data_IF_398153011710
#
_entry.id   IF_398153011710
#
_cell.length_a   1.000
_cell.length_b   1.000
_cell.length_c   1.000
_cell.angle_alpha   90.00
_cell.angle_beta   90.00
_cell.angle_gamma   90.00
#
_symmetry.space_group_name_H-M   'P 1'
#
loop_
_entity.id
_entity.type
_entity.pdbx_description
1 polymer ?
#
# COMPACT_ATOMS: atom_id res chain seq x y z
N UNK A 1 21.72 -17.79 -27.91
CA UNK A 1 21.66 -18.14 -25.97
C UNK A 1 20.68 -17.85 -25.52
N UNK A 2 19.93 -18.65 -25.00
CA UNK A 2 18.91 -18.60 -23.78
C UNK A 2 19.30 -17.41 -22.72
N UNK A 3 18.42 -16.35 -22.64
CA UNK A 3 18.72 -15.89 -21.56
C UNK A 3 18.59 -16.04 -20.36
N UNK A 4 19.83 -15.67 -19.28
CA UNK A 4 19.87 -16.02 -18.03
C UNK A 4 18.38 -15.49 -17.37
N UNK A 5 17.50 -16.40 -16.45
CA UNK A 5 16.49 -15.94 -15.77
C UNK A 5 16.88 -15.02 -14.85
N UNK A 6 16.00 -14.18 -14.41
CA UNK A 6 16.79 -12.83 -13.51
C UNK A 6 15.28 -12.56 -12.53
N UNK A 7 15.29 -12.20 -10.96
CA UNK A 7 14.87 -12.73 -9.64
C UNK A 7 15.17 -11.28 -8.71
N UNK A 8 14.32 -9.91 -8.85
CA UNK A 8 14.58 -9.23 -8.20
C UNK A 8 13.61 -9.21 -7.10
N UNK A 9 14.36 -9.06 -5.69
CA UNK A 9 13.06 -8.92 -4.74
C UNK A 9 13.12 -7.40 -4.02
N UNK A 10 12.17 -6.72 -4.53
CA UNK A 10 12.01 -5.70 -3.99
C UNK A 10 10.99 -5.65 -2.87
N UNK A 11 11.84 -5.52 -1.91
CA UNK A 11 11.34 -5.10 -0.22
C UNK A 11 10.72 -3.88 0.18
N UNK A 12 10.55 -3.30 -0.78
CA UNK A 12 10.25 -1.63 -0.99
C UNK A 12 10.19 -1.27 0.73
N UNK A 13 9.39 -0.79 1.56
CA UNK A 13 9.27 0.14 2.76
C UNK A 13 9.12 -0.70 4.11
N UNK A 14 9.93 -1.87 3.72
CA UNK A 14 9.41 -3.15 4.59
C UNK A 14 10.83 -3.87 5.06
N UNK A 15 10.40 -4.20 6.73
CA UNK A 15 11.90 -4.50 7.37
C UNK A 15 12.28 -4.00 8.37
N UNK A 16 12.21 -4.67 9.78
CA UNK A 16 12.89 -4.48 10.60
C UNK A 16 14.69 -5.09 10.86
N UNK A 17 15.39 -4.89 11.36
CA UNK A 17 16.71 -5.42 11.23
C UNK A 17 16.75 -7.00 11.78
N UNK A 18 15.94 -7.51 12.91
CA UNK A 18 15.33 -8.71 12.75
C UNK A 18 14.96 -9.42 11.90
N UNK A 19 13.96 -8.92 11.18
CA UNK A 19 13.45 -9.68 9.98
C UNK A 19 14.40 -9.82 8.99
N UNK A 20 15.13 -8.65 8.33
CA UNK A 20 15.92 -8.79 7.38
C UNK A 20 17.19 -9.70 7.84
N UNK A 21 17.59 -9.82 9.32
CA UNK A 21 19.02 -10.75 9.62
C UNK A 21 18.48 -12.11 9.11
N UNK A 22 16.92 -12.60 9.36
CA UNK A 22 16.16 -13.84 8.94
C UNK A 22 15.92 -13.89 7.40
N UNK A 23 15.55 -12.97 6.81
CA UNK A 23 15.62 -12.91 5.04
C UNK A 23 17.09 -13.49 4.86
N UNK A 24 18.32 -12.87 5.10
CA UNK A 24 19.75 -12.79 4.55
C UNK A 24 20.14 -14.58 5.32
N UNK A 25 19.49 -14.81 5.99
CA UNK A 25 20.35 -16.11 7.00
C UNK A 25 19.34 -17.20 6.11
N UNK A 26 18.23 -16.88 5.46
CA UNK A 26 17.72 -17.94 4.96
C UNK A 26 17.92 -18.16 2.93
N UNK A 27 18.19 -16.97 2.57
CA UNK A 27 18.75 -16.71 1.10
C UNK A 27 20.39 -17.49 1.17
N UNK A 28 21.15 -16.87 2.14
CA UNK A 28 22.35 -17.90 2.22
C UNK A 28 22.12 -19.51 2.38
N UNK A 29 21.16 -19.94 3.06
CA UNK A 29 20.63 -21.37 3.20
C UNK A 29 20.37 -21.99 1.86
N UNK A 30 19.63 -20.85 0.90
CA UNK A 30 18.64 -21.90 -0.27
C UNK A 30 19.86 -22.37 -1.31
N UNK A 31 20.88 -22.55 -1.10
CA UNK A 31 21.95 -23.51 -2.26
C UNK A 31 22.26 -22.96 -3.26
N UNK A 32 22.78 -21.44 -3.55
CA UNK A 32 23.82 -21.24 -4.66
C UNK A 32 23.11 -21.84 -5.93
N UNK A 33 21.79 -21.40 -6.44
CA UNK A 33 21.47 -21.23 -7.34
C UNK A 33 22.43 -20.47 -8.56
N UNK A 34 22.98 -20.99 -9.83
CA UNK A 34 23.79 -20.61 -10.84
C UNK A 34 23.56 -20.28 -12.17
N UNK A 35 22.62 -20.32 -12.51
CA UNK A 35 21.74 -20.58 -13.92
C UNK A 35 20.44 -19.73 -13.35
N UNK A 36 20.13 -18.92 -12.09
CA UNK A 36 19.48 -17.53 -12.13
C UNK A 36 20.27 -16.30 -11.75
N UNK A 37 20.02 -14.95 -11.86
CA UNK A 37 20.80 -14.52 -11.26
C UNK A 37 19.94 -13.78 -10.66
N UNK A 38 19.82 -13.69 -8.98
CA UNK A 38 19.03 -13.13 -7.82
C UNK A 38 19.52 -11.96 -7.44
N UNK A 39 18.85 -10.66 -6.93
CA UNK A 39 18.98 -9.65 -6.73
C UNK A 39 18.20 -8.60 -5.42
N UNK A 40 18.70 -8.54 -4.34
CA UNK A 40 17.50 -8.07 -3.42
C UNK A 40 17.73 -6.91 -3.21
N UNK A 41 16.50 -6.00 -3.16
CA UNK A 41 16.26 -4.51 -2.83
C UNK A 41 15.89 -3.99 -1.54
N UNK A 42 16.50 -4.10 -0.48
CA UNK A 42 15.95 -3.05 0.87
C UNK A 42 16.26 -1.89 0.82
N UNK A 43 15.45 -1.68 1.69
CA UNK A 43 15.06 0.46 1.97
C UNK A 43 16.28 0.50 2.29
N UNK A 44 16.47 1.88 2.12
CA UNK A 44 17.86 2.71 2.14
C UNK A 44 18.79 2.67 3.64
N UNK A 45 17.43 2.54 4.61
CA UNK A 45 18.43 2.83 5.89
C UNK A 45 19.28 1.68 6.20
N UNK A 46 18.95 0.21 5.61
CA UNK A 46 19.72 -1.26 5.59
C UNK A 46 20.77 -1.13 4.74
N UNK A 47 20.85 0.03 3.96
CA UNK A 47 22.41 0.24 2.81
C UNK A 47 23.25 1.37 3.76
N UNK A 48 24.26 1.10 3.99
CA UNK A 48 25.23 1.80 4.50
C UNK A 48 25.63 3.25 3.83
N UNK A 49 26.77 3.80 4.05
CA UNK A 49 27.19 5.29 4.05
C UNK A 49 28.39 5.41 3.18
N UNK A 50 28.99 6.30 2.45
CA UNK A 50 28.20 7.95 1.59
C UNK A 50 29.13 8.45 0.89
N UNK A 51 28.74 8.94 -0.23
CA UNK A 51 29.27 10.02 -1.11
C UNK A 51 27.76 10.68 -1.87
N UNK A 52 27.71 11.93 -2.08
CA UNK A 52 27.73 13.74 -1.70
C UNK A 52 26.92 14.47 -2.35
N UNK A 53 26.46 15.85 -2.25
CA UNK A 53 25.88 16.27 -2.46
C UNK A 53 24.63 17.11 -1.83
N UNK A 54 24.17 18.74 -2.43
CA UNK A 54 23.35 19.15 -1.82
C UNK A 54 21.27 18.76 -1.84
N UNK A 55 21.22 17.48 -1.63
CA UNK A 55 20.18 16.87 -1.69
C UNK A 55 20.11 16.40 -0.66
N UNK A 56 19.52 17.27 0.40
CA UNK A 56 18.92 16.39 1.74
C UNK A 56 17.75 15.26 1.56
N UNK A 57 18.24 13.92 1.68
CA UNK A 57 17.22 12.93 1.73
C UNK A 57 17.53 11.90 0.30
N UNK A 58 18.62 12.56 -0.37
CA UNK A 58 18.55 11.56 -1.62
C UNK A 58 19.86 10.31 -1.85
N UNK A 59 19.59 9.58 -2.24
CA UNK A 59 21.04 8.62 -2.58
C UNK A 59 21.46 8.64 -4.03
N UNK A 60 22.82 8.95 -4.07
CA UNK A 60 23.83 8.66 -5.26
C UNK A 60 24.06 7.81 -5.47
N UNK A 61 23.97 7.42 -6.94
CA UNK A 61 25.12 6.31 -7.56
C UNK A 61 26.36 6.13 -7.24
N UNK A 62 27.27 7.33 -6.65
CA UNK A 62 28.32 6.76 -6.25
C UNK A 62 28.14 6.14 -4.65
N UNK A 63 27.20 6.72 -3.75
CA UNK A 63 26.75 5.47 -2.65
C UNK A 63 26.41 3.97 -2.27
N UNK A 64 25.58 3.83 -3.65
CA UNK A 64 25.49 2.46 -4.40
C UNK A 64 26.79 1.24 -4.72
N UNK A 65 27.79 2.64 -5.44
CA UNK A 65 29.50 2.24 -5.21
C UNK A 65 30.18 1.40 -4.46
N UNK A 66 30.25 2.56 -3.61
CA UNK A 66 30.89 2.54 -2.04
C UNK A 66 30.50 1.33 -1.41
N UNK A 67 29.47 0.73 -1.43
CA UNK A 67 28.82 -0.06 -0.92
C UNK A 67 28.80 -1.36 -1.56
N UNK A 68 29.59 -1.65 -2.71
CA UNK A 68 29.39 -3.10 -3.29
C UNK A 68 28.09 -3.33 -3.84
N UNK A 69 26.73 -2.32 -4.03
CA UNK A 69 25.70 -2.03 -4.88
C UNK A 69 26.18 -2.37 -6.44
N UNK A 70 25.46 -3.18 -7.23
CA UNK A 70 25.30 -3.18 -8.74
C UNK A 70 24.78 -2.64 -9.11
N UNK A 71 23.76 -2.75 -8.23
CA UNK A 71 21.76 -2.56 -9.12
C UNK A 71 20.82 -1.56 -8.64
N UNK A 72 20.18 -0.77 -9.25
CA UNK A 72 18.97 -0.19 -8.68
C UNK A 72 17.99 -0.17 -9.43
N UNK A 73 16.75 0.02 -9.09
CA UNK A 73 15.41 0.04 -9.40
C UNK A 73 14.94 1.55 -9.74
N UNK A 74 14.79 1.87 -10.92
CA UNK A 74 14.32 3.37 -11.47
C UNK A 74 12.91 3.29 -12.30
N UNK A 75 12.35 4.12 -11.75
CA UNK A 75 11.27 4.15 -12.69
C UNK A 75 9.76 3.44 -12.17
N UNK A 76 9.69 2.89 -10.84
CA UNK A 76 9.01 2.16 -10.29
C UNK A 76 7.73 2.73 -10.48
N UNK A 77 6.08 1.41 -10.42
CA UNK A 77 4.95 2.23 -10.49
C UNK A 77 4.84 3.56 -9.37
N UNK A 78 5.35 2.74 -8.14
CA UNK A 78 4.99 3.96 -6.95
C UNK A 78 5.55 5.63 -7.01
N UNK A 79 6.84 5.47 -7.53
CA UNK A 79 7.45 6.32 -7.75
C UNK A 79 6.92 7.36 -8.72
N UNK A 80 6.34 6.79 -9.92
CA UNK A 80 5.98 7.24 -11.12
C UNK A 80 4.63 8.19 -10.59
N UNK A 81 3.75 7.58 -9.53
CA UNK A 81 2.09 8.15 -9.34
C UNK A 81 2.11 8.27 -8.22
N UNK A 82 3.13 8.38 -7.56
CA UNK A 82 2.94 9.09 -5.24
C UNK A 82 3.67 10.41 -5.63
N UNK A 83 5.10 10.07 -6.07
CA UNK A 83 6.15 11.07 -6.42
C UNK A 83 6.45 11.50 -7.47
N UNK A 84 5.48 11.79 -8.40
CA UNK A 84 5.16 12.23 -9.72
C UNK A 84 6.92 12.47 -10.35
N UNK A 85 7.35 11.34 -10.42
CA UNK A 85 9.32 10.64 -11.03
C UNK A 85 7.91 10.84 -12.48
N UNK A 86 8.71 12.31 -13.32
CA UNK A 86 8.54 12.10 -14.54
C UNK A 86 9.47 11.14 -15.75
N UNK A 87 8.98 11.05 -17.02
CA UNK A 87 10.00 9.99 -17.69
C UNK A 87 11.25 10.50 -18.18
N UNK A 88 10.96 11.65 -18.22
CA UNK A 88 12.60 12.81 -18.64
C UNK A 88 13.47 12.40 -17.64
N UNK A 89 12.93 12.67 -15.77
CA UNK A 89 13.87 12.29 -14.53
C UNK A 89 14.08 11.23 -14.50
N UNK A 90 13.52 10.24 -15.05
CA UNK A 90 13.32 8.64 -15.14
C UNK A 90 14.68 8.25 -15.70
N UNK A 91 14.98 8.76 -17.02
CA UNK A 91 15.65 8.47 -18.05
C UNK A 91 17.09 9.16 -17.49
N UNK A 92 17.49 10.65 -17.05
CA UNK A 92 18.16 10.96 -16.96
C UNK A 92 18.69 10.20 -15.44
N UNK A 93 17.99 9.81 -14.33
CA UNK A 93 18.67 8.91 -13.43
C UNK A 93 18.93 7.53 -14.00
N UNK A 94 18.59 6.81 -14.99
CA UNK A 94 18.68 5.96 -15.71
C UNK A 94 20.41 6.15 -16.21
N UNK A 95 20.34 7.03 -17.36
CA UNK A 95 22.04 7.30 -18.11
C UNK A 95 22.91 8.03 -17.02
N UNK A 96 22.94 8.14 -15.87
CA UNK A 96 23.39 9.08 -14.85
C UNK A 96 24.00 7.43 -14.00
N UNK A 97 23.03 6.70 -13.77
CA UNK A 97 23.78 5.50 -13.53
C UNK A 97 24.30 4.07 -14.20
N UNK A 98 23.97 4.70 -15.22
CA UNK A 98 24.60 3.52 -16.13
C UNK A 98 25.95 3.89 -16.33
N UNK A 99 26.54 5.45 -16.37
CA UNK A 99 27.48 6.08 -16.48
C UNK A 99 28.41 5.71 -15.08
N UNK A 100 27.46 5.53 -14.59
CA UNK A 100 28.21 5.59 -12.80
C UNK A 100 28.06 3.73 -12.80
N UNK A 101 28.00 3.08 -13.37
CA UNK A 101 28.21 1.80 -13.54
C UNK A 101 27.22 0.62 -12.85
N UNK A 102 25.90 1.07 -12.37
CA UNK A 102 25.26 0.66 -11.61
C UNK A 102 24.73 0.65 -13.04
N UNK A 103 24.26 -0.87 -12.65
CA UNK A 103 23.52 -1.57 -13.55
C UNK A 103 21.41 -1.50 -12.98
N UNK A 104 20.83 -1.71 -14.40
CA UNK A 104 19.40 -0.44 -13.78
C UNK A 104 18.22 -2.02 -14.49
N UNK A 105 17.57 -2.04 -13.00
CA UNK A 105 16.20 -2.48 -13.63
C UNK A 105 15.06 -1.19 -13.82
N UNK A 106 14.84 -0.99 -14.72
CA UNK A 106 14.09 0.06 -15.64
C UNK A 106 12.46 -0.18 -15.59
N UNK A 107 12.06 0.26 -14.96
CA UNK A 107 10.40 0.04 -14.49
C UNK A 107 9.53 0.64 -15.24
N UNK A 108 8.53 -0.19 -16.07
CA UNK A 108 7.78 0.70 -17.62
C UNK A 108 6.42 -0.11 -17.21
N UNK A 109 5.01 0.91 -17.34
CA UNK A 109 4.28 0.33 -16.86
C UNK A 109 2.91 1.41 -17.19
N UNK A 110 1.83 1.36 -18.31
CA UNK A 110 0.84 2.02 -18.59
C UNK A 110 -0.24 1.61 -17.27
N UNK A 111 -1.29 2.84 -17.48
CA UNK A 111 -2.74 3.17 -16.96
C UNK A 111 -3.55 2.77 -18.16
N UNK A 112 -4.73 1.97 -17.63
CA UNK A 112 -5.58 2.51 -18.65
C UNK A 112 -5.80 3.09 -20.16
N UNK A 113 -5.72 4.25 -19.66
CA UNK A 113 -5.92 5.59 -20.44
C UNK A 113 -4.20 5.85 -21.52
N UNK A 114 -3.35 5.33 -21.01
CA UNK A 114 -2.11 5.88 -21.24
C UNK A 114 -1.70 4.92 -22.45
N UNK A 115 -2.18 3.51 -22.58
CA UNK A 115 -2.07 2.40 -23.39
C UNK A 115 -2.54 2.88 -24.98
N UNK A 116 -2.96 4.10 -25.03
CA UNK A 116 -3.82 4.63 -26.28
C UNK A 116 -2.74 5.48 -26.77
N UNK A 117 -1.38 6.05 -26.19
CA UNK A 117 -0.71 7.57 -26.48
C UNK A 117 0.43 6.88 -26.72
N UNK A 118 0.67 5.72 -27.09
CA UNK A 118 2.31 5.32 -27.71
C UNK A 118 3.42 6.53 -28.24
N UNK A 119 4.44 6.87 -27.61
CA UNK A 119 5.70 7.48 -27.61
C UNK A 119 6.75 6.84 -27.03
N UNK A 120 8.19 6.85 -27.62
CA UNK A 120 9.44 6.65 -26.47
C UNK A 120 10.44 6.70 -27.51
N UNK A 121 11.16 7.06 -26.55
CA UNK A 121 12.79 7.48 -27.35
C UNK A 121 14.24 6.54 -27.07
N UNK A 122 15.06 6.67 -27.47
CA UNK A 122 16.46 5.42 -27.67
C UNK A 122 17.31 5.82 -26.28
N UNK A 123 17.77 4.60 -25.72
CA UNK A 123 18.45 4.76 -24.18
C UNK A 123 19.85 3.18 -24.84
N UNK A 124 20.79 3.37 -24.14
CA UNK A 124 22.01 1.63 -24.17
C UNK A 124 21.23 0.62 -23.00
N UNK A 125 20.87 -0.71 -24.04
CA UNK A 125 20.19 -1.37 -23.33
C UNK A 125 21.30 -2.77 -22.88
N UNK A 126 22.48 -2.67 -22.68
CA UNK A 126 23.81 -3.57 -22.27
C UNK A 126 23.43 -4.04 -21.07
N UNK A 127 23.21 -3.11 -20.01
CA UNK A 127 23.21 -3.01 -18.89
C UNK A 127 21.57 -2.72 -17.71
N UNK A 128 20.54 -2.92 -19.00
CA UNK A 128 19.14 -2.88 -18.35
C UNK A 128 18.17 -4.43 -18.60
N UNK A 129 17.49 -4.21 -17.35
CA UNK A 129 16.25 -5.51 -17.10
C UNK A 129 15.16 -4.31 -17.32
N UNK A 130 14.24 -4.73 -18.28
CA UNK A 130 12.81 -4.35 -18.19
C UNK A 130 11.74 -4.97 -17.44
N UNK A 131 11.33 -4.43 -16.48
CA UNK A 131 10.44 -4.79 -15.49
C UNK A 131 9.07 -4.58 -15.82
N UNK A 132 8.06 -5.14 -16.64
CA UNK A 132 6.72 -4.63 -16.89
C UNK A 132 5.75 -4.79 -15.92
N UNK A 133 5.38 -3.56 -15.17
CA UNK A 133 4.47 -3.53 -14.15
C UNK A 133 3.22 -3.35 -14.54
N UNK A 134 1.92 -4.48 -15.00
CA UNK A 134 0.32 -4.56 -15.15
C UNK A 134 0.02 -3.79 -13.97
N UNK A 135 -0.09 -1.80 -14.22
CA UNK A 135 -0.83 -0.95 -13.17
C UNK A 135 -2.34 -1.19 -13.25
N UNK A 136 -2.62 -1.99 -14.15
CA UNK A 136 -4.44 -1.92 -13.63
C UNK A 136 -4.18 -3.47 -13.30
N UNK A 137 -3.42 -3.76 -12.66
CA UNK A 137 -3.92 -5.57 -11.98
C UNK A 137 -3.23 -4.95 -10.43
N UNK A 138 -2.24 -4.12 -10.26
CA UNK A 138 -1.71 -3.77 -9.24
C UNK A 138 -2.28 -3.37 -7.74
N UNK A 139 -3.43 -3.41 -6.64
CA UNK A 139 -3.92 -3.65 -5.59
C UNK A 139 -5.52 -3.77 -6.05
N UNK A 140 -5.88 -3.71 -7.28
CA UNK A 140 -7.19 -3.50 -8.06
C UNK A 140 -8.41 -4.93 -7.50
N UNK A 141 -7.25 -6.06 -6.85
CA UNK A 141 -8.29 -7.20 -6.69
C UNK A 141 -8.38 -7.99 -8.06
N UNK A 142 -7.70 -7.53 -9.24
CA UNK A 142 -7.47 -8.69 -10.29
C UNK A 142 -6.08 -8.53 -10.40
N UNK A 143 -5.54 -9.98 -11.20
CA UNK A 143 -4.35 -10.54 -11.35
C UNK A 143 -4.68 -10.45 -13.40
N UNK A 144 -3.59 -9.98 -14.05
CA UNK A 144 -2.81 -10.06 -14.91
C UNK A 144 -2.67 -12.35 -15.43
N UNK A 145 -3.44 -12.47 -16.26
CA UNK A 145 -3.10 -13.67 -16.70
C UNK A 145 -1.86 -14.51 -17.13
N UNK A 146 -1.24 -15.13 -17.45
CA UNK A 146 -0.18 -15.81 -17.71
C UNK A 146 -0.12 -15.08 -19.90
N UNK A 147 -1.23 -15.32 -19.76
CA UNK A 147 -1.22 -14.78 -21.33
C UNK A 147 -1.44 -12.90 -21.61
N UNK A 148 -1.51 -12.38 -20.90
CA UNK A 148 -2.01 -11.37 -20.95
C UNK A 148 -0.52 -10.62 -20.45
N UNK A 149 0.20 -11.15 -19.60
CA UNK A 149 1.68 -10.68 -19.33
C UNK A 149 2.47 -11.24 -20.80
N UNK A 150 2.17 -12.23 -20.83
CA UNK A 150 2.98 -12.64 -22.36
C UNK A 150 2.96 -11.50 -23.64
N UNK A 151 1.65 -11.14 -24.15
CA UNK A 151 1.39 -10.13 -24.52
C UNK A 151 2.20 -9.11 -24.54
N UNK A 152 2.10 -8.28 -23.39
CA UNK A 152 3.08 -7.36 -23.19
C UNK A 152 4.50 -7.46 -23.26
N UNK A 153 4.88 -8.61 -22.98
CA UNK A 153 6.18 -8.89 -22.71
C UNK A 153 6.88 -9.03 -24.62
N UNK A 154 6.22 -10.34 -25.38
CA UNK A 154 6.21 -10.16 -26.79
C UNK A 154 6.11 -8.78 -27.12
N UNK A 155 5.19 -7.93 -27.21
CA UNK A 155 5.20 -6.17 -27.80
C UNK A 155 6.17 -5.63 -27.08
N UNK A 156 6.80 -5.53 -25.94
CA UNK A 156 8.19 -4.52 -25.27
C UNK A 156 9.25 -5.68 -25.96
N UNK A 157 9.54 -6.85 -26.63
CA UNK A 157 10.48 -7.41 -27.49
C UNK A 157 10.57 -7.10 -28.98
N UNK A 158 9.14 -6.72 -29.51
CA UNK A 158 9.04 -6.56 -31.02
C UNK A 158 9.75 -4.95 -31.06
N UNK A 159 8.99 -4.37 -29.99
CA UNK A 159 9.53 -2.24 -29.85
C UNK A 159 11.14 -2.43 -30.15
N UNK A 160 11.36 -3.32 -28.95
CA UNK A 160 13.39 -3.23 -28.77
C UNK A 160 13.70 -3.82 -30.51
N UNK A 161 13.20 -4.69 -30.83
CA UNK A 161 13.53 -5.18 -32.18
C UNK A 161 13.26 -4.17 -33.19
N UNK A 162 12.47 -3.28 -33.29
CA UNK A 162 12.10 -2.42 -34.13
C UNK A 162 13.11 -1.10 -33.73
N UNK A 163 13.23 -0.84 -32.62
CA UNK A 163 13.39 0.65 -32.05
C UNK A 163 15.08 0.98 -32.21
N UNK A 164 15.99 -0.10 -31.46
CA UNK A 164 17.05 -0.49 -31.00
C UNK A 164 17.58 -1.39 -31.67
N UNK A 165 17.35 -2.39 -31.50
CA UNK A 165 18.25 -3.81 -32.47
C UNK A 165 17.51 -5.21 -32.48
N UNK A 166 17.55 -6.07 -32.98
CA UNK A 166 17.37 -7.38 -32.93
C UNK A 166 18.23 -8.02 -31.95
N UNK A 167 19.33 -7.80 -32.08
CA UNK A 167 20.68 -8.17 -31.28
C UNK A 167 20.23 -7.77 -29.47
N UNK A 168 20.03 -6.14 -29.31
CA UNK A 168 19.24 -6.07 -28.04
C UNK A 168 18.22 -6.68 -27.73
N UNK A 169 17.51 -6.78 -28.36
CA UNK A 169 15.93 -7.42 -28.41
C UNK A 169 16.25 -9.00 -27.50
N UNK A 170 16.85 -9.27 -28.40
CA UNK A 170 17.81 -10.84 -27.80
C UNK A 170 18.11 -11.01 -26.90
N UNK A 171 18.93 -9.97 -26.19
CA UNK A 171 19.35 -10.23 -25.12
C UNK A 171 19.20 -9.16 -23.87
N UNK A 172 17.86 -8.36 -24.16
CA UNK A 172 17.68 -7.22 -22.95
C UNK A 172 16.43 -8.89 -22.53
N UNK A 173 15.96 -8.51 -20.86
CA UNK A 173 15.73 -9.41 -19.93
C UNK A 173 14.83 -8.63 -19.86
N UNK A 174 13.23 -9.44 -20.22
CA UNK A 174 12.02 -8.86 -20.17
C UNK A 174 11.33 -8.97 -18.24
N UNK A 175 10.84 -8.73 -17.52
CA UNK A 175 11.02 -9.76 -16.17
C UNK A 175 9.27 -8.80 -15.66
N UNK A 176 8.36 -9.57 -15.19
CA UNK A 176 7.66 -9.45 -15.21
C UNK A 176 7.38 -9.00 -13.57
N UNK A 177 7.02 -7.76 -13.49
CA UNK A 177 6.46 -7.05 -12.42
C UNK A 177 5.14 -6.91 -11.26
N UNK A 178 4.26 -7.77 -12.17
CA UNK A 178 2.78 -7.35 -11.55
C UNK A 178 2.95 -8.83 -10.05
N UNK A 179 1.73 -9.39 -9.59
CA UNK A 179 2.01 -10.63 -8.40
C UNK A 179 2.07 -11.84 -8.89
N UNK A 180 3.57 -11.63 -8.38
CA UNK A 180 3.70 -13.08 -8.91
C UNK A 180 4.36 -14.47 -7.32
N UNK A 181 3.28 -15.19 -7.31
CA UNK A 181 2.85 -15.89 -5.98
C UNK A 181 3.93 -17.65 -6.34
N UNK A 182 3.81 -18.18 -5.58
CA UNK A 182 4.62 -19.63 -5.65
C UNK A 182 3.39 -20.43 -6.28
N UNK A 183 2.13 -20.37 -6.32
CA UNK A 183 1.03 -21.19 -7.38
C UNK A 183 1.10 -20.66 -8.67
N UNK A 184 2.08 -19.16 -8.93
CA UNK A 184 1.36 -18.74 -10.46
C UNK A 184 2.87 -18.95 -11.20
N UNK A 185 4.24 -18.63 -10.74
CA UNK A 185 5.44 -18.35 -10.74
C UNK A 185 5.69 -19.35 -12.21
N UNK A 186 5.54 -20.94 -11.94
CA UNK A 186 5.93 -21.78 -12.72
C UNK A 186 4.75 -21.47 -13.85
N UNK A 187 4.23 -21.31 -14.18
CA UNK A 187 2.86 -20.87 -15.43
C UNK A 187 3.37 -19.44 -16.05
N UNK A 188 3.85 -18.52 -14.82
CA UNK A 188 4.54 -17.13 -15.74
C UNK A 188 5.73 -17.75 -16.53
N UNK A 189 6.53 -18.50 -15.40
CA UNK A 189 7.97 -18.21 -15.89
C UNK A 189 8.11 -19.78 -17.44
N UNK A 190 7.19 -19.97 -17.56
CA UNK A 190 6.63 -21.38 -18.75
C UNK A 190 6.55 -20.20 -20.13
N UNK A 191 6.03 -18.74 -19.89
CA UNK A 191 6.36 -17.61 -21.21
C UNK A 191 7.64 -17.70 -21.65
N UNK A 192 7.49 -17.60 -23.29
CA UNK A 192 8.38 -17.28 -23.96
C UNK A 192 9.44 -16.00 -23.98
N UNK A 193 8.74 -15.16 -23.39
CA UNK A 193 9.09 -13.44 -23.29
C UNK A 193 9.27 -13.00 -21.54
N UNK A 194 8.95 -13.84 -20.90
CA UNK A 194 8.94 -13.75 -19.61
C UNK A 194 10.19 -13.84 -19.51
N UNK A 195 11.24 -13.60 -18.99
CA UNK A 195 12.82 -13.85 -18.88
C UNK A 195 13.16 -13.57 -17.10
N UNK A 196 11.60 -13.37 -16.51
CA UNK A 196 12.13 -13.30 -14.65
C UNK A 196 10.93 -12.42 -14.33
N UNK A 197 11.22 -12.29 -12.91
CA UNK A 197 10.38 -11.72 -12.43
C UNK A 197 11.04 -10.85 -10.91
N UNK A 198 9.98 -9.37 -11.27
CA UNK A 198 9.80 -8.02 -9.84
C UNK A 198 9.08 -8.82 -9.03
N UNK A 199 10.00 -9.65 -8.07
CA UNK A 199 8.76 -9.89 -6.99
C UNK A 199 8.74 -8.74 -5.85
N UNK A 200 7.19 -8.73 -5.37
CA UNK A 200 6.86 -7.63 -4.32
C UNK A 200 7.41 -8.47 -2.72
N UNK A 201 7.03 -7.69 -1.74
CA UNK A 201 7.14 -7.92 -0.61
C UNK A 201 6.36 -9.67 0.04
N UNK A 202 5.48 -10.02 -0.56
CA UNK A 202 4.19 -10.89 -0.42
C UNK A 202 4.61 -12.31 -0.25
N UNK A 203 6.13 -12.84 -1.28
CA UNK A 203 5.92 -14.24 -1.24
C UNK A 203 7.75 -14.50 -1.26
N UNK A 204 8.69 -13.41 -0.70
CA UNK A 204 9.86 -13.60 -0.28
C UNK A 204 9.37 -14.55 0.96
N UNK A 205 8.70 -14.32 1.96
CA UNK A 205 8.59 -15.03 3.18
C UNK A 205 7.98 -16.72 2.68
N UNK A 206 7.87 -16.75 1.65
CA UNK A 206 7.08 -18.08 1.40
C UNK A 206 8.19 -19.63 1.39
N UNK A 207 9.33 -18.93 0.98
CA UNK A 207 10.63 -19.91 0.33
C UNK A 207 11.00 -20.16 1.72
N UNK A 208 11.31 -19.52 2.87
CA UNK A 208 11.94 -20.42 4.07
C UNK A 208 11.06 -20.97 5.14
N UNK A 209 10.44 -21.45 4.66
CA UNK A 209 9.45 -22.39 5.73
C UNK A 209 9.06 -23.70 5.54
N UNK A 210 9.67 -24.26 4.66
CA UNK A 210 9.51 -25.44 4.31
C UNK A 210 10.20 -26.70 5.31
N UNK A 211 11.48 -26.39 5.96
CA UNK A 211 11.91 -27.47 6.67
C UNK A 211 11.81 -27.89 8.16
N UNK A 212 11.30 -26.79 9.15
CA UNK A 212 10.63 -27.32 10.49
C UNK A 212 9.60 -27.20 10.71
N UNK A 213 8.78 -28.26 11.56
CA UNK A 213 7.71 -28.81 11.88
C UNK A 213 7.48 -28.19 12.68
N UNK A 214 5.91 -28.12 12.89
CA UNK A 214 4.81 -27.57 14.34
C UNK A 214 5.25 -26.34 15.11
N UNK A 215 5.12 -25.62 14.10
CA UNK A 215 4.21 -24.20 15.02
C UNK A 215 3.28 -23.27 14.00
N UNK A 216 2.15 -23.33 14.29
CA UNK A 216 0.61 -22.54 13.64
C UNK A 216 1.11 -21.34 13.21
N UNK A 217 1.62 -20.93 11.76
CA UNK A 217 1.26 -20.02 10.60
C UNK A 217 1.15 -18.37 11.07
N UNK A 218 2.27 -17.86 10.52
CA UNK A 218 2.59 -16.48 10.75
C UNK A 218 3.01 -15.77 10.06
N UNK A 219 2.71 -15.47 8.80
CA UNK A 219 2.96 -14.41 7.86
C UNK A 219 1.69 -13.76 6.61
N UNK A 220 0.23 -14.02 6.99
CA UNK A 220 -0.23 -13.35 5.99
C UNK A 220 -1.19 -11.92 6.84
N UNK A 221 -0.35 -10.94 6.09
CA UNK A 221 -0.96 -9.92 6.66
C UNK A 221 -1.87 -9.12 5.43
N UNK A 222 -1.97 -9.96 3.98
CA UNK A 222 -3.44 -9.64 3.38
C UNK A 222 -4.31 -10.25 4.19
N UNK A 223 -4.79 -8.81 4.38
CA UNK A 223 -5.98 -8.66 4.82
C UNK A 223 -6.74 -10.04 6.25
N UNK A 224 -6.47 -10.07 6.97
CA UNK A 224 -6.68 -10.83 8.45
C UNK A 224 -7.80 -10.26 9.02
N UNK A 225 -8.60 -8.70 8.27
CA UNK A 225 -9.58 -8.49 8.42
C UNK A 225 -10.92 -9.02 7.31
N UNK A 226 -12.27 -9.09 7.20
CA UNK A 226 -13.18 -9.48 5.99
C UNK A 226 -13.13 -8.36 4.89
N UNK A 227 -13.44 -8.94 3.76
CA UNK A 227 -14.13 -8.01 3.01
C UNK A 227 -14.87 -6.48 3.32
N UNK A 228 -14.40 -5.49 2.95
CA UNK A 228 -15.68 -4.49 3.28
C UNK A 228 -16.49 -4.39 2.31
N UNK A 229 -17.94 -3.59 2.38
CA UNK A 229 -18.63 -3.27 1.49
C UNK A 229 -19.41 -1.80 1.23
N UNK A 230 -19.35 -1.44 2.34
CA UNK A 230 -19.73 0.28 2.41
C UNK A 230 -18.24 1.38 2.07
N UNK A 231 -18.69 2.27 1.52
CA UNK A 231 -17.30 3.14 1.40
C UNK A 231 -18.08 4.85 1.49
N UNK A 232 -17.67 5.66 2.36
CA UNK A 232 -17.74 7.05 2.48
C UNK A 232 -16.01 8.14 2.33
N UNK A 233 -16.90 8.98 2.31
CA UNK A 233 -15.84 10.29 2.18
C UNK A 233 -16.59 11.17 2.80
N UNK A 234 -15.71 11.57 4.38
CA UNK A 234 -15.33 12.92 5.37
C UNK A 234 -14.79 13.82 4.42
N UNK A 235 -15.32 14.87 3.52
CA UNK A 235 -14.53 16.08 3.18
C UNK A 235 -14.62 17.19 5.03
N UNK A 236 -13.03 16.69 5.45
CA UNK A 236 -12.90 17.31 6.84
C UNK A 236 -12.29 18.71 6.13
N UNK A 237 -11.87 20.14 7.32
CA UNK A 237 -11.09 21.02 7.51
C UNK A 237 -9.82 20.80 7.08
N UNK A 238 -9.20 19.38 7.79
CA UNK A 238 -7.61 18.78 7.14
C UNK A 238 -7.45 18.12 5.53
N UNK A 239 -8.64 18.19 5.05
CA UNK A 239 -8.81 17.30 3.58
C UNK A 239 -9.55 15.87 3.95
N UNK A 240 -9.69 15.59 2.87
CA UNK A 240 -10.63 14.27 2.82
C UNK A 240 -10.67 13.14 3.13
N UNK A 241 -11.01 12.43 4.25
CA UNK A 241 -10.93 11.31 4.76
C UNK A 241 -11.52 10.21 4.03
N UNK A 242 -11.41 9.16 3.24
CA UNK A 242 -12.28 7.38 2.73
C UNK A 242 -11.99 6.70 3.87
N UNK A 243 -13.16 6.64 4.01
CA UNK A 243 -13.36 5.42 5.21
C UNK A 243 -14.14 3.90 4.45
N UNK A 244 -13.62 2.93 4.77
CA UNK A 244 -14.37 1.27 4.12
C UNK A 244 -14.71 1.03 5.14
N UNK A 245 -16.09 -0.11 5.03
CA UNK A 245 -16.94 -0.19 6.03
C UNK A 245 -17.11 -1.81 6.13
N UNK A 246 -17.26 -2.75 7.40
CA UNK A 246 -17.39 -3.68 7.72
C UNK A 246 -18.79 -4.01 7.69
N UNK A 247 -20.07 -3.83 6.72
CA UNK A 247 -20.92 -3.82 6.91
C UNK A 247 -21.95 -5.09 6.90
N UNK A 248 -21.03 -6.26 7.18
CA UNK A 248 -21.40 -8.21 7.28
C UNK A 248 -21.08 -7.99 8.95
N UNK A 249 -19.73 -7.54 9.05
CA UNK A 249 -19.02 -8.14 10.91
C UNK A 249 -20.17 -7.08 12.06
N UNK A 250 -20.56 -5.78 11.10
CA UNK A 250 -20.67 -4.79 12.41
C UNK A 250 -22.21 -3.86 11.45
N UNK A 251 -23.02 -4.97 10.84
CA UNK A 251 -23.84 -4.06 10.66
C UNK A 251 -24.87 -2.86 10.82
N UNK A 252 -25.22 -3.22 12.40
CA UNK A 252 -25.80 -1.91 13.04
C UNK A 252 -25.18 -0.63 13.12
N UNK A 253 -23.54 -1.00 13.34
CA UNK A 253 -22.38 0.74 13.53
C UNK A 253 -22.51 1.20 11.92
N UNK A 254 -22.67 0.20 10.82
CA UNK A 254 -22.22 0.56 9.50
C UNK A 254 -23.95 1.75 8.95
N UNK A 255 -24.85 0.79 9.47
CA UNK A 255 -26.30 1.53 9.15
C UNK A 255 -26.34 2.57 9.97
N UNK A 256 -25.75 2.42 11.30
CA UNK A 256 -26.07 3.82 11.96
C UNK A 256 -25.16 4.60 11.34
N UNK A 257 -24.20 4.88 11.08
CA UNK A 257 -22.88 5.59 10.23
C UNK A 257 -23.98 5.96 8.95
N UNK A 258 -24.38 5.35 8.05
CA UNK A 258 -24.67 5.75 6.49
C UNK A 258 -25.61 6.18 6.79
N UNK A 259 -26.49 6.32 7.56
CA UNK A 259 -27.96 7.15 7.52
C UNK A 259 -27.72 7.94 8.45
N UNK A 260 -26.99 8.18 9.73
CA UNK A 260 -26.16 9.58 9.88
C UNK A 260 -25.95 10.44 8.72
N UNK A 261 -24.90 9.64 7.87
CA UNK A 261 -24.30 10.83 6.99
C UNK A 261 -24.99 11.17 5.84
N UNK A 262 -26.56 10.00 5.19
CA UNK A 262 -27.19 10.51 4.50
C UNK A 262 -28.38 11.82 5.14
N UNK A 263 -28.50 11.94 5.99
CA UNK A 263 -29.38 13.03 7.13
C UNK A 263 -28.07 13.72 7.46
N UNK A 264 -26.76 13.96 6.69
CA UNK A 264 -26.22 14.75 7.08
C UNK A 264 -26.08 15.33 8.50
N UNK A 265 -26.27 14.87 9.54
CA UNK A 265 -26.54 14.88 10.39
C UNK A 265 -24.97 15.25 11.06
N UNK A 266 -23.82 14.58 10.23
CA UNK A 266 -22.14 14.76 10.71
C UNK A 266 -21.47 16.24 9.76
N UNK A 267 -22.35 17.05 9.45
CA UNK A 267 -22.08 18.17 8.46
C UNK A 267 -21.51 19.55 9.42
N UNK A 268 -20.37 19.93 9.67
CA UNK A 268 -20.18 20.85 11.08
C UNK A 268 -19.79 20.22 12.09
N UNK A 269 -19.99 18.90 12.61
CA UNK A 269 -19.73 17.79 13.91
C UNK A 269 -18.05 18.53 13.88
N UNK A 270 -17.19 18.92 14.67
CA UNK A 270 -16.42 18.58 15.25
C UNK A 270 -15.69 17.71 15.91
N UNK A 271 -14.06 17.26 15.47
CA UNK A 271 -13.67 16.11 16.27
C UNK A 271 -12.75 17.60 17.89
N UNK A 272 -13.52 16.71 18.75
CA UNK A 272 -13.93 17.35 19.82
C UNK A 272 -12.38 16.53 21.25
N UNK A 273 -12.07 15.63 21.25
CA UNK A 273 -11.36 15.55 21.73
C UNK A 273 -9.96 14.24 21.35
N UNK A 274 -8.70 14.39 21.54
CA UNK A 274 -7.79 13.93 21.16
C UNK A 274 -7.07 13.81 22.23
N UNK A 275 -6.16 11.79 22.07
CA UNK A 275 -5.24 11.54 23.02
C UNK A 275 -4.34 11.32 22.00
N UNK A 276 -2.98 11.63 22.31
CA UNK A 276 -2.25 11.14 21.42
C UNK A 276 -1.04 9.94 21.65
N UNK A 277 -1.23 9.75 20.23
CA UNK A 277 -1.04 7.81 20.73
C UNK A 277 -1.65 7.48 20.64
N UNK A 278 -3.16 7.69 20.65
CA UNK A 278 -4.37 6.68 21.12
C UNK A 278 -5.94 6.74 20.13
N UNK A 279 -6.42 7.90 20.09
CA UNK A 279 -7.49 7.94 19.12
C UNK A 279 -7.95 9.79 18.74
N UNK A 280 -8.20 9.96 18.17
CA UNK A 280 -9.17 11.47 17.72
C UNK A 280 -10.69 11.16 17.84
N UNK A 281 -11.31 11.88 18.33
CA UNK A 281 -12.95 11.22 18.62
C UNK A 281 -14.24 12.49 17.89
N UNK A 282 -14.65 12.16 17.54
CA UNK A 282 -15.72 13.42 16.70
C UNK A 282 -17.31 12.20 16.64
N UNK A 283 -18.14 13.16 16.22
CA UNK A 283 -19.45 12.88 15.87
C UNK A 283 -20.62 13.35 16.88
N UNK A 284 -20.08 13.58 17.44
CA UNK A 284 -21.17 14.63 18.20
C UNK A 284 -21.67 16.18 17.74
N UNK A 285 -22.98 16.42 17.47
CA UNK A 285 -23.69 17.91 16.85
C UNK A 285 -23.20 19.04 18.18
N UNK A 286 -22.77 18.35 19.40
CA UNK A 286 -23.51 19.31 20.36
C UNK A 286 -21.61 20.04 20.77
N UNK A 287 -20.77 19.01 20.45
CA UNK A 287 -19.41 19.40 20.14
C UNK A 287 -19.18 19.46 21.86
N UNK A 288 -19.64 18.93 22.52
CA UNK A 288 -19.55 18.05 24.07
C UNK A 288 -18.58 17.59 24.28
N UNK A 289 -18.87 16.21 23.94
CA UNK A 289 -18.58 14.60 23.70
C UNK A 289 -19.28 13.88 24.61
N UNK A 290 -20.84 14.82 24.97
CA UNK A 290 -21.06 14.15 25.63
C UNK A 290 -23.07 13.97 24.78
N UNK A 291 -23.62 14.65 23.83
CA UNK A 291 -24.11 14.77 22.89
C UNK A 291 -23.91 13.48 21.57
N UNK A 292 -25.27 13.34 21.25
CA UNK A 292 -25.33 12.27 19.72
C UNK A 292 -26.24 11.00 20.09
N UNK A 293 -27.13 10.98 18.92
CA UNK A 293 -27.96 10.05 19.28
C UNK A 293 -27.79 9.35 17.41
N UNK A 294 -28.22 7.86 18.29
CA UNK A 294 -28.21 6.78 17.32
C UNK A 294 -29.84 6.67 16.28
N UNK A 295 -29.43 6.30 14.68
CA UNK A 295 -30.85 6.27 14.12
C UNK A 295 -32.00 5.44 14.56
N UNK A 296 -31.78 4.05 15.33
CA UNK A 296 -32.63 3.12 16.21
C UNK A 296 -33.12 4.15 17.39
N UNK A 297 -33.01 5.52 17.41
CA UNK A 297 -33.97 6.40 18.81
C UNK A 297 -33.12 6.23 20.28
N UNK A 298 -32.58 4.84 20.07
CA UNK A 298 -31.54 4.83 21.76
C UNK A 298 -30.31 4.11 21.64
N UNK A 299 -29.62 4.15 22.61
CA UNK A 299 -27.71 3.55 22.42
C UNK A 299 -28.75 1.70 21.99
N UNK A 300 -27.36 1.42 20.87
CA UNK A 300 -27.44 0.20 20.37
C UNK A 300 -26.20 -0.95 20.75
N UNK A 301 -25.95 -2.16 20.72
CA UNK A 301 -25.33 -3.06 21.22
C UNK A 301 -24.23 -3.01 20.79
N UNK A 302 -23.11 -3.59 21.55
CA UNK A 302 -21.85 -3.35 20.31
C UNK A 302 -21.62 -5.02 19.80
N UNK A 303 -20.56 -4.97 18.82
CA UNK A 303 -20.92 -6.12 17.55
C UNK A 303 -19.39 -6.25 17.38
N UNK A 304 -18.68 -7.34 18.27
CA UNK A 304 -17.31 -7.81 17.87
C UNK A 304 -17.12 -8.76 16.76
N UNK A 305 -16.35 -8.71 16.31
CA UNK A 305 -16.29 -9.79 15.45
C UNK A 305 -14.32 -10.76 15.81
N UNK A 306 -14.05 -11.63 15.24
CA UNK A 306 -13.60 -12.45 15.69
C UNK A 306 -11.80 -11.81 14.88
N UNK A 307 -12.10 -11.59 13.81
CA UNK A 307 -11.17 -10.84 12.27
C UNK A 307 -10.84 -9.34 12.69
N UNK A 308 -11.26 -8.68 13.16
CA UNK A 308 -11.42 -7.08 13.35
C UNK A 308 -10.20 -6.59 15.00
N UNK A 309 -9.67 -5.79 14.64
CA UNK A 309 -8.49 -5.80 15.97
C UNK A 309 -8.19 -4.48 15.90
N UNK A 310 -8.02 -3.38 16.84
CA UNK A 310 -7.33 -2.30 16.74
C UNK A 310 -5.90 -1.88 17.08
N UNK A 311 -5.40 -2.97 15.88
CA UNK A 311 -4.01 -3.29 15.78
C UNK A 311 -2.86 -2.41 14.65
N UNK A 312 -3.40 -1.04 14.95
CA UNK A 312 -2.96 0.45 13.95
C UNK A 312 -3.27 1.39 13.39
N UNK A 313 -3.28 2.40 13.38
CA UNK A 313 -3.40 4.00 12.73
C UNK A 313 -4.39 3.31 12.11
N UNK A 314 -5.54 4.99 11.66
CA UNK A 314 -6.81 4.82 11.00
C UNK A 314 -7.73 3.66 10.85
N UNK A 315 -8.19 3.19 11.84
CA UNK A 315 -8.99 2.00 12.42
C UNK A 315 -9.98 3.25 12.93
N UNK A 316 -11.65 2.24 12.72
CA UNK A 316 -12.84 3.23 12.92
C UNK A 316 -13.87 2.71 14.02
N UNK A 317 -13.62 3.26 15.23
CA UNK A 317 -14.01 2.41 16.47
C UNK A 317 -15.93 3.58 16.69
N UNK A 318 -17.03 3.24 17.24
CA UNK A 318 -17.47 3.61 17.85
C UNK A 318 -17.41 4.34 18.86
N UNK A 319 -17.43 5.40 19.57
CA UNK A 319 -17.61 5.78 21.12
C UNK A 319 -18.51 5.25 21.51
N UNK A 320 -18.60 4.73 22.78
CA UNK A 320 -19.48 4.50 24.14
C UNK A 320 -19.27 4.78 25.22
N UNK A 321 -19.99 5.27 26.27
CA UNK A 321 -19.46 5.31 27.87
C UNK A 321 -19.53 4.04 28.33
N UNK A 322 -20.06 3.24 27.64
CA UNK A 322 -19.85 1.75 28.64
C UNK A 322 -20.18 0.68 27.49
N UNK A 323 -20.35 -0.77 28.01
CA UNK A 323 -21.01 -1.79 27.06
C UNK A 323 -22.51 -1.65 26.40
N UNK A 324 -22.54 -1.81 25.15
CA UNK A 324 -23.95 -1.73 24.59
C UNK A 324 -24.53 0.00 24.42
N UNK A 325 -23.53 0.83 24.05
CA UNK A 325 -23.99 2.27 24.60
C UNK A 325 -23.56 2.57 23.33
N UNK A 326 -23.55 2.22 22.36
CA UNK A 326 -23.13 2.81 20.60
C UNK A 326 -24.77 4.21 20.20
N UNK A 327 -23.83 5.40 20.18
CA UNK A 327 -24.59 6.48 19.63
C UNK A 327 -24.17 7.05 18.43
N UNK A 328 -24.21 8.04 17.97
CA UNK A 328 -23.48 9.01 16.91
C UNK A 328 -21.84 8.55 16.90
N UNK A 329 -21.29 8.71 17.66
CA UNK A 329 -20.08 9.56 17.95
C UNK A 329 -18.98 7.74 17.53
N UNK A 330 -17.73 8.40 17.09
CA UNK A 330 -16.76 7.63 16.86
C UNK A 330 -15.33 7.96 16.88
N UNK A 331 -14.47 7.34 16.71
CA UNK A 331 -12.94 7.73 16.86
C UNK A 331 -12.11 7.11 15.79
N UNK A 332 -11.19 7.78 14.97
CA UNK A 332 -10.51 7.40 14.43
C UNK A 332 -9.04 6.91 15.12
N UNK A 333 -8.26 5.64 15.04
CA UNK A 333 -7.07 5.18 15.87
C UNK A 333 -6.10 6.26 15.14
N UNK A 334 -4.95 6.81 16.16
CA UNK A 334 -3.90 7.01 16.58
C UNK A 334 -2.40 6.91 16.56
N UNK A 335 -2.93 5.62 17.91
CA UNK A 335 -2.19 4.44 18.47
C UNK A 335 -1.52 3.80 17.05
N UNK A 336 -0.30 3.06 16.76
CA UNK A 336 -0.02 1.91 16.03
C UNK A 336 -0.35 0.18 16.72
N UNK A 337 -0.71 0.73 17.94
CA UNK A 337 -1.51 -0.76 18.46
C UNK A 337 -2.25 -0.18 20.13
N UNK A 338 -3.37 -0.40 19.55
CA UNK A 338 -4.14 -0.15 20.73
C UNK A 338 -5.48 -1.17 20.78
N UNK A 339 -4.61 -1.89 21.79
CA UNK A 339 -5.89 -3.31 21.60
C UNK A 339 -6.61 -4.24 22.89
N UNK A 340 -6.28 -2.14 23.84
CA UNK A 340 -7.61 -2.42 24.88
C UNK A 340 -8.67 -1.67 24.50
N UNK A 341 -8.90 -1.84 23.31
CA UNK A 341 -10.08 -0.95 22.40
C UNK A 341 -10.99 -2.54 21.79
N UNK A 342 -10.31 -3.35 22.11
CA UNK A 342 -10.68 -5.20 21.73
C UNK A 342 -11.54 -5.34 22.42
N UNK A 343 -12.84 -5.53 22.20
CA UNK A 343 -14.34 -6.10 23.37
C UNK A 343 -14.35 -5.14 23.90
N UNK A 344 -14.71 -4.03 23.74
CA UNK A 344 -15.17 -2.72 24.34
C UNK A 344 -15.57 -1.56 23.11
N UNK A 345 -15.33 -1.29 22.06
CA UNK A 345 -15.44 -1.08 21.53
C UNK A 345 -15.98 -1.82 19.52
N UNK A 346 -16.97 -1.24 19.64
CA UNK A 346 -16.96 -1.67 17.92
C UNK A 346 -16.13 -1.24 16.83
N UNK A 347 -15.33 -1.91 16.43
CA UNK A 347 -14.27 -1.71 15.38
C UNK A 347 -15.05 -1.93 14.02
N UNK A 348 -16.00 -0.54 13.24
CA UNK A 348 -16.87 -1.13 11.97
C UNK A 348 -16.21 -0.73 10.97
N UNK A 349 -15.24 0.41 10.74
CA UNK A 349 -14.39 1.16 9.40
C UNK A 349 -12.62 1.05 9.62
N UNK A 350 -12.32 1.49 8.59
CA UNK A 350 -10.93 1.70 8.36
C UNK A 350 -10.72 2.90 7.14
N UNK A 351 -9.84 4.07 7.17
CA UNK A 351 -9.33 4.68 6.41
C UNK A 351 -8.76 4.44 5.18
N UNK A 352 -8.56 4.78 3.97
CA UNK A 352 -7.98 3.89 2.82
C UNK A 352 -7.07 5.04 2.15
N UNK A 353 -6.47 4.47 1.63
CA UNK A 353 -4.97 5.41 0.88
C UNK A 353 -4.76 6.34 1.60
N UNK A 354 -3.84 7.59 0.61
CA UNK A 354 -3.04 8.76 1.64
C UNK A 354 -3.61 9.75 2.49
N UNK A 355 -5.46 9.26 2.54
CA UNK A 355 -6.43 9.96 2.95
C UNK A 355 -6.26 9.95 4.78
N UNK A 356 -5.63 8.93 5.05
CA UNK A 356 -4.73 8.60 6.27
C UNK A 356 -3.68 9.67 7.21
N UNK A 357 -2.94 10.33 5.96
CA UNK A 357 -2.38 11.63 6.05
C UNK A 357 -3.09 12.74 6.87
N UNK A 358 -4.41 13.18 6.16
CA UNK A 358 -5.25 14.08 6.74
C UNK A 358 -6.07 14.17 7.94
N UNK A 359 -6.07 12.59 8.24
CA UNK A 359 -6.43 12.28 9.36
C UNK A 359 -4.79 12.13 10.73
N UNK A 360 -4.17 12.43 10.63
CA UNK A 360 -2.90 12.37 11.03
C UNK A 360 -2.78 14.00 11.38
N UNK A 361 -2.68 14.85 10.26
CA UNK A 361 -2.68 16.33 10.01
C UNK A 361 -3.64 17.15 11.34
N UNK A 362 -4.50 16.17 11.57
CA UNK A 362 -5.52 16.63 12.58
C UNK A 362 -4.84 16.42 14.02
N UNK A 363 -4.22 15.71 14.07
CA UNK A 363 -3.08 15.40 15.53
C UNK A 363 -2.34 16.22 15.95
N UNK A 364 -1.64 17.50 14.66
CA UNK A 364 -0.68 17.97 14.50
C UNK A 364 -0.79 19.32 15.63
N UNK A 365 -1.83 18.98 16.71
CA UNK A 365 -2.08 20.44 17.50
C UNK A 365 -1.28 20.42 19.23
N UNK A 366 -1.25 21.11 20.09
CA UNK A 366 -1.59 21.06 20.89
C UNK A 366 -3.29 20.98 21.79
N UNK A 367 -3.24 20.54 22.78
CA UNK A 367 -4.15 19.73 23.55
C UNK A 367 -4.77 20.91 25.13
N UNK A 368 -5.93 20.76 25.74
CA UNK A 368 -5.97 21.07 26.64
C UNK A 368 -5.69 19.75 28.08
N UNK A 369 -6.47 20.45 29.18
CA UNK A 369 -6.58 19.37 30.18
C UNK A 369 -7.64 18.29 30.16
N UNK A 370 -8.46 18.85 29.40
CA UNK A 370 -9.74 18.37 29.03
C UNK A 370 -9.71 17.53 27.43
N UNK A 371 -8.72 17.15 27.08
CA UNK A 371 -8.27 16.37 25.93
C UNK A 371 -9.02 16.92 24.57
N UNK A 372 -9.08 18.33 24.53
CA UNK A 372 -9.94 19.05 23.79
C UNK A 372 -8.47 19.25 22.69
N UNK A 373 -8.31 19.50 21.33
CA UNK A 373 -8.04 20.25 20.83
C UNK A 373 -7.45 21.69 20.63
N UNK A 374 -6.81 22.31 20.55
CA UNK A 374 -6.46 23.73 20.71
C UNK A 374 -6.87 24.05 19.12
N UNK A 375 -6.47 23.24 18.24
CA UNK A 375 -7.05 23.37 16.61
C UNK A 375 -7.82 22.80 16.22
N UNK A 376 -9.03 23.07 16.02
CA UNK A 376 -10.42 22.69 15.90
C UNK A 376 -10.73 22.15 14.42
N UNK A 377 -10.51 20.68 14.32
CA UNK A 377 -11.02 20.46 12.83
C UNK A 377 -12.63 20.02 12.96
N UNK A 378 -12.96 19.69 11.44
CA UNK A 378 -14.71 19.42 11.54
C UNK A 378 -14.74 18.89 10.55
N UNK A 379 -15.77 18.17 9.97
CA UNK A 379 -16.58 17.38 8.77
C UNK A 379 -17.47 18.83 8.43
N UNK A 380 -17.06 19.00 7.07
CA UNK A 380 -17.63 20.24 6.21
C UNK A 380 -18.94 19.35 5.66
N UNK A 381 -18.89 18.10 4.51
CA UNK A 381 -20.35 17.12 4.34
C UNK A 381 -19.72 16.07 4.56
N UNK A 382 -20.21 15.13 4.00
CA UNK A 382 -19.94 13.48 3.88
C UNK A 382 -21.00 13.23 2.51
N UNK A 383 -19.76 12.49 1.62
CA UNK A 383 -20.11 11.65 0.27
C UNK A 383 -20.20 10.40 0.44
N UNK A 384 -21.15 9.46 0.28
CA UNK A 384 -21.32 8.02 0.22
C UNK A 384 -21.43 7.49 -1.00
N UNK A 385 -19.98 6.78 -1.32
CA UNK A 385 -19.92 6.35 -2.52
C UNK A 385 -19.95 5.07 -2.48
N UNK A 386 -20.46 4.35 -1.90
CA UNK A 386 -20.70 2.40 -1.57
C UNK A 386 -21.66 2.80 -0.86
N UNK A 387 -23.08 2.38 -0.60
CA UNK A 387 -24.49 2.22 0.25
C UNK A 387 -24.67 0.67 0.01
N UNK A 388 -24.30 -0.18 0.72
CA UNK A 388 -24.67 -1.69 0.62
C UNK A 388 -26.44 -1.91 0.94
N UNK A 389 -27.01 -1.17 2.16
CA UNK A 389 -27.89 -1.05 2.52
C UNK A 389 -29.05 -0.64 1.96
N UNK A 390 -30.27 -1.40 1.02
CA UNK A 390 -30.85 -1.19 0.31
C UNK A 390 -32.38 -0.53 1.07
N UNK A 391 -32.69 -1.11 2.23
CA UNK A 391 -33.44 -0.30 3.77
C UNK A 391 -33.49 0.57 3.84
N UNK A 392 -32.01 1.78 3.59
CA UNK A 392 -32.25 2.50 4.16
C UNK A 392 -32.55 3.89 3.26
N UNK A 393 -33.16 4.97 2.95
CA UNK A 393 -33.70 6.27 2.66
C UNK A 393 -33.25 7.55 2.94
N UNK A 394 -33.04 8.34 2.47
CA UNK A 394 -32.73 9.59 3.07
C UNK A 394 -34.28 10.28 3.44
N UNK A 395 -34.65 10.99 4.61
CA UNK A 395 -35.74 11.46 5.01
C UNK A 395 -36.48 12.37 4.27
#
# INVERSE_FOLDING_TARGET
MTRKFFVGGNWKMNGDKKSIDGICAFLNQSGGVTDVDVIVAPPALYITYVPKGAFTGEISPAMLQDLGIEWVILGHSERRHIFGESDQLIAEKTVHSLESKINVIFCIGEKLEEREAGKTKEVDWANIVIAYEPVWAIGTGKTATPDQAQEVHLWIREFLKEKVSAEVADKTRIIYGGSVTAENCVELGKKPDIDGFLVGVDHYIFWSRKQYYTYSSMSTQYINEPVTSGKVVLHTTAGDIEIELWTKECPLACKNFIQLCMEKYYNGTMFHRLVKDYIIQGGDPTGTGHGGESIYGKPFKDEFHQRLRFNRRGLVGMANAGKDDNGSQFFFTVGNNVRELDRRHTLFGKIVGNTIFNMLKMTECDIDDNERPKTIHKIINVDILTNPFRDIKPS
#
